data_IF_451293543551
#
_entry.id   IF_451293543551
#
_cell.length_a   1.000
_cell.length_b   1.000
_cell.length_c   1.000
_cell.angle_alpha   90.00
_cell.angle_beta   90.00
_cell.angle_gamma   90.00
#
_symmetry.space_group_name_H-M   'P 1'
#
loop_
_entity.id
_entity.type
_entity.pdbx_description
1 polymer ?
#
# COMPACT_ATOMS: atom_id res chain seq x y z
N UNK A 1 7.99 -3.83 25.34
CA UNK A 1 7.65 -4.47 24.34
C UNK A 1 6.32 -5.38 24.33
N UNK A 2 5.54 -5.44 23.58
CA UNK A 2 4.00 -6.00 24.11
C UNK A 2 4.24 -7.08 23.20
N UNK A 3 3.66 -8.46 23.91
CA UNK A 3 3.90 -9.93 23.31
C UNK A 3 3.11 -10.30 21.96
N UNK A 4 3.69 -10.91 21.35
CA UNK A 4 3.08 -11.37 19.86
C UNK A 4 1.89 -11.76 20.21
N UNK A 5 0.94 -11.33 19.32
CA UNK A 5 -0.73 -12.18 19.32
C UNK A 5 -1.03 -13.84 18.97
N UNK A 6 -1.83 -14.44 19.33
CA UNK A 6 -1.74 -16.23 19.24
C UNK A 6 -2.34 -16.15 17.35
N UNK A 7 -1.35 -16.55 16.47
CA UNK A 7 -1.40 -17.09 15.39
C UNK A 7 -0.47 -16.39 14.45
N UNK A 8 0.84 -15.23 15.13
CA UNK A 8 1.21 -14.48 14.42
C UNK A 8 2.82 -15.39 14.25
N UNK A 9 2.97 -15.45 12.81
CA UNK A 9 3.50 -16.10 12.06
C UNK A 9 4.87 -16.18 13.05
N UNK A 10 5.73 -17.51 13.58
CA UNK A 10 6.78 -17.23 13.59
C UNK A 10 8.27 -17.60 12.88
N UNK A 11 8.14 -17.26 11.52
CA UNK A 11 8.63 -17.01 10.58
C UNK A 11 9.34 -15.38 10.70
N UNK A 12 10.73 -15.08 9.95
CA UNK A 12 10.95 -13.76 10.12
C UNK A 12 10.30 -12.52 9.66
N UNK A 13 10.40 -11.69 10.33
CA UNK A 13 9.44 -10.73 10.32
C UNK A 13 10.09 -9.58 9.22
N UNK A 14 9.15 -9.00 7.52
CA UNK A 14 9.52 -8.18 7.23
C UNK A 14 9.53 -6.38 7.78
N UNK A 15 11.23 -6.02 8.17
CA UNK A 15 11.01 -4.96 8.81
C UNK A 15 10.85 -3.74 7.93
N UNK A 16 9.67 -3.27 7.65
CA UNK A 16 9.13 -2.43 6.34
C UNK A 16 9.13 -1.09 6.75
N UNK A 17 9.90 -0.99 8.44
CA UNK A 17 10.63 0.98 8.30
C UNK A 17 9.07 1.37 8.98
N UNK A 18 7.85 1.11 8.77
CA UNK A 18 6.58 2.10 8.79
C UNK A 18 6.81 2.34 10.62
N UNK A 19 6.47 3.38 11.30
CA UNK A 19 6.33 3.54 12.65
C UNK A 19 4.54 3.74 12.60
N UNK A 20 3.76 2.93 13.60
CA UNK A 20 2.39 2.83 13.17
C UNK A 20 2.13 2.43 15.11
N UNK A 21 0.97 2.81 15.54
CA UNK A 21 0.04 1.83 16.22
C UNK A 21 -1.04 1.37 15.83
N UNK A 22 -1.63 0.24 17.24
CA UNK A 22 -2.81 -0.31 17.00
C UNK A 22 -3.97 0.10 17.78
N UNK A 23 -4.72 0.99 17.31
CA UNK A 23 -5.80 0.99 18.19
C UNK A 23 -7.04 0.44 17.88
N UNK A 24 -8.54 -0.43 18.47
CA UNK A 24 -9.51 -0.77 18.52
C UNK A 24 -9.08 -1.85 17.45
N UNK A 25 -8.31 -2.57 17.31
CA UNK A 25 -7.81 -3.88 16.58
C UNK A 25 -7.34 -3.37 15.32
N UNK A 26 -7.21 -2.22 15.09
CA UNK A 26 -6.73 -1.90 13.38
C UNK A 26 -5.26 -1.30 13.52
N UNK A 27 -4.61 -1.36 12.91
CA UNK A 27 -3.20 -1.04 12.52
C UNK A 27 -3.17 0.80 11.75
N UNK A 28 -2.76 1.55 12.30
CA UNK A 28 -2.40 3.34 12.11
C UNK A 28 -0.72 3.13 11.74
N UNK A 29 -1.04 3.14 10.73
CA UNK A 29 0.43 3.93 10.21
C UNK A 29 0.87 5.20 10.27
N UNK A 30 1.73 5.78 10.97
CA UNK A 30 1.74 7.62 11.23
C UNK A 30 3.33 8.38 10.33
N UNK A 31 3.76 6.98 10.38
CA UNK A 31 5.18 7.94 9.10
C UNK A 31 6.00 6.31 9.21
N UNK A 32 7.27 6.78 9.64
CA UNK A 32 8.34 5.98 8.98
C UNK A 32 9.24 6.03 10.30
N UNK A 33 10.14 5.05 10.77
CA UNK A 33 11.21 5.10 11.76
C UNK A 33 12.90 5.89 10.74
N UNK A 34 12.68 5.82 9.61
CA UNK A 34 13.68 6.65 9.17
C UNK A 34 13.19 6.99 7.49
N UNK A 35 12.99 8.43 7.29
CA UNK A 35 12.68 8.81 6.37
C UNK A 35 13.32 8.95 4.83
N UNK A 36 14.38 7.79 4.75
CA UNK A 36 15.15 7.25 3.37
C UNK A 36 15.03 6.40 3.23
N UNK A 37 15.02 5.73 1.83
CA UNK A 37 15.23 4.53 1.21
C UNK A 37 16.66 4.76 0.73
N UNK A 38 17.70 4.05 1.24
CA UNK A 38 18.87 3.95 0.61
C UNK A 38 18.58 2.14 -0.46
N UNK A 39 18.91 2.95 -1.99
CA UNK A 39 18.85 1.71 -2.66
C UNK A 39 19.89 1.67 -3.94
N UNK A 40 20.82 1.25 -3.86
CA UNK A 40 21.99 1.36 -4.68
C UNK A 40 22.74 2.32 -4.14
N UNK A 41 23.09 2.59 -3.02
CA UNK A 41 23.59 3.74 -2.64
C UNK A 41 22.96 5.13 -3.06
N UNK A 42 21.97 5.39 -3.36
CA UNK A 42 21.25 6.65 -3.71
C UNK A 42 20.14 6.63 -2.46
N UNK A 43 19.70 7.66 -1.58
CA UNK A 43 18.60 8.07 -0.89
C UNK A 43 17.75 8.76 -1.80
N UNK A 44 16.69 7.92 -1.59
CA UNK A 44 15.23 8.37 -1.98
C UNK A 44 14.23 8.36 -0.97
N UNK A 45 13.58 9.72 -0.57
CA UNK A 45 12.13 10.06 -0.31
C UNK A 45 11.18 9.06 -0.83
N UNK A 46 10.55 8.19 0.37
CA UNK A 46 9.61 7.38 -0.24
C UNK A 46 7.84 7.77 -1.01
N UNK A 47 8.14 9.59 -0.46
CA UNK A 47 6.69 10.32 -0.56
C UNK A 47 6.87 10.33 -2.27
N UNK A 48 8.41 10.85 -2.62
CA UNK A 48 8.18 11.09 -4.39
C UNK A 48 7.67 9.47 -4.96
N UNK A 49 8.49 8.52 -4.83
CA UNK A 49 8.14 7.24 -5.09
C UNK A 49 6.65 7.39 -5.26
N UNK A 50 6.11 7.08 -3.73
CA UNK A 50 4.75 7.15 -3.99
C UNK A 50 3.57 7.84 -4.67
N UNK A 51 4.09 9.09 -4.48
CA UNK A 51 3.54 9.96 -5.44
C UNK A 51 3.31 9.85 -7.29
N UNK A 52 4.91 9.51 -7.19
CA UNK A 52 4.78 8.85 -8.44
C UNK A 52 3.95 7.55 -9.19
N UNK A 53 4.29 6.42 -8.42
CA UNK A 53 3.00 5.42 -8.93
C UNK A 53 1.61 5.70 -8.39
N UNK A 54 1.51 6.77 -7.77
CA UNK A 54 0.35 7.00 -7.45
C UNK A 54 -0.66 8.13 -8.81
N UNK A 55 0.13 8.48 -9.73
CA UNK A 55 -0.33 9.12 -10.56
C UNK A 55 -0.95 8.03 -12.12
N UNK A 56 -0.21 6.82 -12.26
CA UNK A 56 -0.80 5.43 -12.96
C UNK A 56 -1.52 5.20 -12.02
N UNK A 57 -1.53 5.31 -10.92
CA UNK A 57 -2.41 3.87 -9.95
C UNK A 57 -3.85 4.24 -9.79
N UNK A 58 -3.65 5.54 -9.29
CA UNK A 58 -4.88 6.03 -8.48
C UNK A 58 -5.16 5.40 -7.21
N UNK A 59 -4.47 4.39 -6.92
CA UNK A 59 -4.97 3.72 -5.55
C UNK A 59 -3.94 4.11 -4.42
N UNK A 60 -3.77 3.45 -3.42
CA UNK A 60 -2.59 3.91 -2.36
C UNK A 60 -1.65 3.33 -2.41
N UNK A 61 -0.56 3.75 -2.04
CA UNK A 61 0.97 3.20 -2.72
C UNK A 61 1.79 3.09 -1.14
N UNK A 62 2.53 2.14 -0.89
CA UNK A 62 3.36 2.41 0.39
C UNK A 62 4.77 1.97 -0.41
N UNK A 63 6.14 2.46 -0.43
CA UNK A 63 7.26 1.90 -0.88
C UNK A 63 8.21 1.94 0.09
N UNK A 64 8.40 0.81 0.24
CA UNK A 64 9.62 -0.10 1.02
C UNK A 64 10.83 -0.88 0.32
N UNK A 65 11.94 -0.87 1.13
CA UNK A 65 13.13 -1.53 0.95
C UNK A 65 12.68 -2.91 1.45
N UNK A 66 13.22 -3.80 0.77
CA UNK A 66 13.38 -5.43 1.18
C UNK A 66 14.79 -5.91 0.70
N UNK A 67 15.44 -6.32 1.51
CA UNK A 67 16.87 -6.77 1.21
C UNK A 67 16.64 -7.89 1.10
N UNK A 68 17.74 -8.26 -0.66
CA UNK A 68 18.26 -9.40 -1.46
C UNK A 68 19.18 -9.28 -1.74
N UNK A 69 19.70 -10.60 -1.57
CA UNK A 69 21.11 -11.14 -2.04
C UNK A 69 22.26 -9.50 -1.70
N UNK A 70 22.28 -9.33 -0.09
CA UNK A 70 22.91 -8.26 0.20
C UNK A 70 22.83 -7.00 0.14
N UNK A 71 21.81 -6.36 -1.16
CA UNK A 71 21.10 -4.85 -1.31
C UNK A 71 19.93 -5.03 -1.23
N UNK A 72 19.78 -3.59 -1.25
CA UNK A 72 18.47 -3.42 -0.89
C UNK A 72 17.53 -3.07 -2.32
N UNK A 73 16.29 -3.89 -2.31
CA UNK A 73 15.41 -3.70 -3.42
C UNK A 73 14.23 -2.69 -3.10
N UNK A 74 14.02 -1.73 -3.94
CA UNK A 74 12.72 -0.58 -3.79
C UNK A 74 11.48 -1.36 -4.47
N UNK A 75 10.60 -1.69 -3.43
CA UNK A 75 9.13 -2.52 -3.90
C UNK A 75 7.93 -1.15 -3.21
N UNK A 76 6.50 -1.46 -4.49
CA UNK A 76 6.01 -1.07 -3.83
C UNK A 76 4.56 -1.71 -3.90
N UNK A 77 3.77 -1.76 -2.68
CA UNK A 77 2.44 -2.17 -2.20
C UNK A 77 1.46 -1.25 -2.94
N UNK A 78 0.80 -1.89 -4.15
CA UNK A 78 -0.81 -0.71 -4.08
C UNK A 78 -1.77 -1.40 -3.87
N UNK A 79 -2.72 -0.72 -3.44
CA UNK A 79 -3.95 -0.73 -3.00
C UNK A 79 -4.98 -0.83 -4.77
N UNK A 80 -5.01 -1.52 -5.51
CA UNK A 80 -6.13 -1.57 -6.55
C UNK A 80 -7.15 -1.64 -5.69
N UNK A 81 -7.95 -0.74 -6.20
CA UNK A 81 -9.50 -0.37 -6.49
C UNK A 81 -9.95 -1.44 -7.61
N UNK A 82 -11.04 -2.08 -7.82
CA UNK A 82 -11.43 -2.41 -8.92
C UNK A 82 -12.11 -1.77 -9.48
N UNK A 83 -12.04 -1.71 -10.52
CA UNK A 83 -12.81 -0.46 -11.48
C UNK A 83 -14.51 -1.62 -11.49
N UNK A 84 -15.05 -0.63 -10.70
CA UNK A 84 -16.77 -1.51 -11.21
C UNK A 84 -17.03 -1.53 -12.64
N UNK A 85 -17.64 -2.47 -12.89
CA UNK A 85 -17.41 -2.93 -14.41
C UNK A 85 -18.73 -1.60 -14.83
N UNK A 86 -18.25 -0.96 -15.48
CA UNK A 86 -19.33 0.08 -16.42
C UNK A 86 -20.12 -0.26 -17.28
N UNK A 87 -21.13 -1.68 -16.76
CA UNK A 87 -22.07 -1.97 -17.22
C UNK A 87 -22.72 -3.13 -16.27
N UNK A 88 -23.68 -2.16 -15.55
CA UNK A 88 -24.91 -2.96 -14.93
C UNK A 88 -25.53 -1.68 -14.20
N UNK A 89 -26.41 -0.82 -14.84
CA UNK A 89 -27.46 0.17 -14.92
C UNK A 89 -28.48 0.05 -16.09
N UNK A 90 -28.52 -0.37 -16.88
CA UNK A 90 -29.44 -0.10 -18.03
C UNK A 90 -30.69 -1.03 -18.09
N UNK A 91 -31.09 -1.03 -16.72
CA UNK A 91 -32.55 -2.33 -16.79
C UNK A 91 -33.52 -1.23 -16.13
N UNK A 92 -34.01 -0.71 -16.73
CA UNK A 92 -35.52 0.06 -16.22
C UNK A 92 -36.43 1.17 -16.37
N UNK A 93 -35.67 2.23 -17.53
CA UNK A 93 -36.10 3.26 -18.01
C UNK A 93 -36.45 4.12 -19.21
N UNK A 94 -36.50 3.39 -20.32
CA UNK A 94 -36.36 3.25 -21.78
C UNK A 94 -37.25 2.96 -22.39
N UNK A 95 -38.85 3.18 -21.76
CA UNK A 95 -39.90 2.89 -22.70
C UNK A 95 -41.00 4.14 -21.99
N UNK A 96 -40.11 5.22 -22.60
CA UNK A 96 -41.28 6.48 -22.64
C UNK A 96 -40.98 6.92 -23.58
N UNK A 97 -40.72 6.71 -24.57
CA UNK A 97 -40.26 7.85 -26.32
C UNK A 97 -40.90 7.28 -27.32
N UNK A 98 -41.80 6.36 -26.74
CA UNK A 98 -43.14 6.19 -28.57
C UNK A 98 -44.39 6.25 -27.53
N UNK A 99 -45.13 7.11 -27.23
CA UNK A 99 -46.74 7.37 -27.83
C UNK A 99 -46.79 8.68 -28.21
#
# INVERSE_FOLDING_TARGET
>A
VVDPQAGTPTAPWLRTGDLGFVSNGELFVVGRIKDLLIIRGRNHHPEDIEATVQEITRGRVAAISVPVNSTENLVTVIELKKVADATSDSDGDAMRWLT
#
